data_IF_970826059426
#
_entry.id   IF_970826059426
#
_cell.length_a   1.000
_cell.length_b   1.000
_cell.length_c   1.000
_cell.angle_alpha   90.00
_cell.angle_beta   90.00
_cell.angle_gamma   90.00
#
_symmetry.space_group_name_H-M   'P 1'
#
loop_
_entity.id
_entity.type
_entity.pdbx_description
1 polymer ?
#
# COMPACT_ATOMS: atom_id res chain seq x y z
N UNK A 1 -12.06 -33.85 -76.92
CA UNK A 1 -10.44 -32.86 -77.22
C UNK A 1 -11.29 -31.69 -76.19
N UNK A 2 -10.99 -31.90 -74.71
CA UNK A 2 -11.25 -31.29 -73.85
C UNK A 2 -10.20 -31.06 -73.10
N UNK A 3 -10.28 -28.97 -72.91
CA UNK A 3 -8.96 -28.62 -72.44
C UNK A 3 -9.45 -28.30 -70.65
N UNK A 4 -8.48 -28.66 -69.46
CA UNK A 4 -8.42 -28.41 -68.44
C UNK A 4 -7.51 -27.37 -67.92
N UNK A 5 -8.17 -26.04 -67.40
CA UNK A 5 -7.57 -24.86 -66.91
C UNK A 5 -7.20 -25.71 -65.64
N UNK A 6 -6.09 -25.62 -65.23
CA UNK A 6 -5.92 -25.37 -63.80
C UNK A 6 -5.67 -24.06 -63.35
N UNK A 7 -6.51 -23.58 -62.27
CA UNK A 7 -6.34 -22.31 -61.38
C UNK A 7 -5.48 -22.39 -60.64
N UNK A 8 -4.27 -22.38 -59.77
CA UNK A 8 -3.54 -22.07 -59.11
C UNK A 8 -3.93 -20.64 -58.03
N UNK A 9 -4.54 -20.92 -56.98
CA UNK A 9 -5.18 -20.00 -55.85
C UNK A 9 -3.40 -19.87 -55.29
N UNK A 10 -2.73 -18.98 -55.14
CA UNK A 10 -1.85 -18.78 -54.12
C UNK A 10 -2.60 -17.89 -52.81
N UNK A 11 -2.57 -18.76 -51.91
CA UNK A 11 -2.79 -18.21 -50.43
C UNK A 11 -1.35 -17.37 -49.59
N UNK A 12 -1.60 -16.27 -49.82
CA UNK A 12 -1.20 -15.54 -48.77
C UNK A 12 -1.00 -15.24 -47.90
N UNK A 13 -0.30 -16.27 -46.85
CA UNK A 13 -0.26 -16.08 -45.61
C UNK A 13 0.49 -14.83 -45.04
N UNK A 14 -0.68 -14.23 -44.41
CA UNK A 14 0.40 -13.14 -43.81
C UNK A 14 0.45 -13.32 -42.22
N UNK A 15 1.97 -14.17 -41.99
CA UNK A 15 2.09 -14.16 -40.94
C UNK A 15 2.25 -12.60 -40.05
N UNK A 16 1.25 -12.36 -38.92
CA UNK A 16 1.01 -11.09 -38.05
C UNK A 16 2.15 -11.79 -36.68
N UNK A 17 3.46 -10.64 -36.96
CA UNK A 17 4.80 -10.79 -36.32
C UNK A 17 4.19 -10.38 -35.26
N UNK A 18 3.44 -10.83 -33.76
CA UNK A 18 3.70 -10.34 -33.06
C UNK A 18 4.60 -9.79 -32.13
N UNK A 19 5.23 -8.50 -32.55
CA UNK A 19 6.73 -7.96 -32.13
C UNK A 19 6.02 -8.02 -30.30
N UNK A 20 6.49 -8.81 -29.81
CA UNK A 20 6.87 -8.34 -28.79
C UNK A 20 7.59 -7.16 -28.12
N UNK A 21 6.38 -5.79 -27.77
CA UNK A 21 7.28 -4.63 -27.21
C UNK A 21 7.71 -4.93 -25.86
N UNK A 22 9.67 -5.49 -26.03
CA UNK A 22 9.88 -5.67 -24.78
C UNK A 22 10.55 -4.28 -24.52
N UNK A 23 9.42 -3.94 -23.00
CA UNK A 23 9.99 -2.51 -22.41
C UNK A 23 11.44 -2.92 -21.50
N UNK A 24 12.18 -3.20 -22.55
CA UNK A 24 13.37 -3.22 -22.35
C UNK A 24 15.25 -2.12 -22.55
N UNK A 25 14.62 -0.75 -23.22
CA UNK A 25 15.08 -0.07 -23.95
C UNK A 25 15.58 1.28 -23.26
N UNK A 26 14.55 1.18 -21.72
CA UNK A 26 14.10 2.88 -21.34
C UNK A 26 15.58 2.66 -20.06
N UNK A 27 16.65 3.17 -19.84
CA UNK A 27 17.41 3.06 -18.59
C UNK A 27 16.84 4.89 -17.98
N UNK A 28 17.31 4.84 -17.02
CA UNK A 28 17.61 6.13 -16.29
C UNK A 28 18.35 7.30 -16.70
N UNK A 29 17.83 8.13 -16.89
CA UNK A 29 19.21 9.58 -17.21
C UNK A 29 20.11 9.87 -16.29
N UNK A 30 19.98 9.49 -15.44
CA UNK A 30 20.81 9.78 -13.72
C UNK A 30 19.88 8.76 -12.46
N UNK A 31 20.75 8.87 -11.27
CA UNK A 31 20.42 8.59 -10.45
C UNK A 31 18.81 8.30 -9.66
N UNK A 32 18.29 7.48 -9.46
CA UNK A 32 16.81 7.86 -9.00
C UNK A 32 16.62 7.80 -8.12
N UNK A 33 15.85 9.24 -7.02
CA UNK A 33 15.76 9.98 -5.80
C UNK A 33 14.60 8.78 -5.54
N UNK A 34 14.84 8.36 -4.72
CA UNK A 34 13.29 7.47 -4.17
C UNK A 34 12.91 7.84 -2.91
N UNK A 35 11.71 8.56 -2.90
CA UNK A 35 11.28 9.33 -2.13
C UNK A 35 10.13 8.34 -1.17
N UNK A 36 10.26 7.62 -0.04
CA UNK A 36 9.50 7.54 1.13
C UNK A 36 8.23 7.67 1.73
N UNK A 37 7.59 7.72 1.54
CA UNK A 37 6.60 8.41 2.45
C UNK A 37 6.19 8.04 4.08
N UNK A 38 6.95 6.81 4.39
CA UNK A 38 7.07 6.58 5.64
C UNK A 38 7.82 6.21 7.06
N UNK A 39 7.98 6.07 8.06
CA UNK A 39 8.99 5.78 8.72
C UNK A 39 10.06 4.32 7.96
N UNK A 40 10.83 4.83 8.49
CA UNK A 40 12.12 3.51 8.23
C UNK A 40 12.41 2.50 9.06
N UNK A 41 12.08 1.67 8.49
CA UNK A 41 12.31 0.16 8.62
C UNK A 41 10.37 -0.55 9.10
N UNK A 42 9.79 0.24 8.58
CA UNK A 42 8.57 0.25 8.41
C UNK A 42 7.69 -0.78 6.84
N UNK A 43 6.82 -1.30 6.49
CA UNK A 43 6.49 -2.50 5.41
C UNK A 43 6.86 -1.55 4.72
N UNK A 44 6.42 -0.36 4.29
CA UNK A 44 6.52 0.97 2.57
C UNK A 44 8.30 0.82 2.54
N UNK A 45 8.65 1.17 3.41
CA UNK A 45 10.38 1.42 3.87
C UNK A 45 11.16 0.28 3.16
N UNK A 46 10.79 -0.68 3.98
CA UNK A 46 11.63 -2.03 3.26
C UNK A 46 11.23 -2.54 2.17
N UNK A 47 10.28 -2.77 1.81
CA UNK A 47 10.19 -2.29 0.35
C UNK A 47 10.68 -2.04 -0.88
N UNK A 48 10.85 -0.63 -0.74
CA UNK A 48 11.13 0.25 -1.08
C UNK A 48 12.38 0.00 -1.68
N UNK A 49 13.68 0.11 0.00
CA UNK A 49 14.91 -0.40 -0.42
C UNK A 49 15.69 -1.28 -0.98
N UNK A 50 14.18 -2.85 -0.58
CA UNK A 50 15.03 -4.04 -1.31
C UNK A 50 14.79 -4.09 -2.29
N UNK A 51 13.32 -3.40 -3.40
CA UNK A 51 13.38 -3.18 -4.69
C UNK A 51 14.77 -1.94 -4.98
N UNK A 52 15.12 -1.10 -4.51
CA UNK A 52 15.93 -0.60 -4.84
C UNK A 52 17.71 -1.24 -5.06
N UNK A 53 17.76 -2.30 -3.97
CA UNK A 53 19.09 -3.06 -3.95
C UNK A 53 18.90 -4.23 -5.28
N UNK A 54 17.48 -4.54 -5.40
CA UNK A 54 17.72 -5.67 -6.02
C UNK A 54 17.44 -4.92 -7.54
N UNK A 55 17.53 -3.76 -8.29
CA UNK A 55 17.37 -3.16 -9.30
C UNK A 55 18.69 -2.37 -9.44
N UNK A 56 19.38 -1.97 -8.41
CA UNK A 56 20.73 -1.80 -8.87
C UNK A 56 21.65 -3.11 -9.13
N UNK A 57 21.72 -4.30 -8.26
CA UNK A 57 21.90 -5.36 -8.82
C UNK A 57 21.93 -5.62 -10.27
N UNK A 58 20.73 -5.76 -10.35
CA UNK A 58 19.99 -6.44 -11.96
C UNK A 58 20.29 -5.58 -13.15
N UNK A 59 20.10 -4.42 -12.96
CA UNK A 59 20.09 -3.56 -14.36
C UNK A 59 20.96 -2.15 -14.26
N UNK A 60 21.77 -2.45 -13.19
CA UNK A 60 22.68 -1.24 -12.47
C UNK A 60 22.04 0.17 -12.19
N UNK A 61 20.82 0.33 -12.16
CA UNK A 61 20.02 1.65 -11.69
C UNK A 61 20.76 2.19 -10.55
N UNK A 62 21.19 3.31 -10.13
CA UNK A 62 21.47 4.07 -8.74
C UNK A 62 20.28 4.55 -8.24
N UNK A 63 19.98 4.35 -6.89
CA UNK A 63 18.91 5.00 -5.95
C UNK A 63 19.37 5.86 -4.76
N UNK A 64 18.73 6.60 -4.48
CA UNK A 64 18.86 7.86 -3.73
C UNK A 64 17.98 8.30 -2.80
N UNK A 65 17.63 6.36 -1.87
CA UNK A 65 16.71 6.55 -0.53
C UNK A 65 16.23 7.74 0.24
N UNK A 66 15.07 8.36 0.18
CA UNK A 66 15.33 9.43 1.22
C UNK A 66 13.69 9.56 1.67
N UNK A 67 13.82 9.63 3.27
CA UNK A 67 12.00 9.98 3.77
C UNK A 67 11.41 10.98 3.66
N UNK A 68 10.27 11.27 3.64
CA UNK A 68 9.27 12.35 3.31
C UNK A 68 8.22 11.82 3.80
N UNK A 69 8.06 11.86 4.82
CA UNK A 69 7.33 11.67 5.97
C UNK A 69 6.26 12.53 6.07
N UNK A 70 4.70 12.20 6.34
CA UNK A 70 3.96 12.58 7.36
C UNK A 70 2.60 12.90 6.39
N UNK A 71 1.67 13.13 7.29
CA UNK A 71 -0.06 13.46 6.76
C UNK A 71 -0.34 12.07 5.95
N UNK A 72 0.14 10.60 6.17
CA UNK A 72 -0.31 9.60 5.52
C UNK A 72 -0.10 9.82 3.79
N UNK A 73 1.38 10.32 3.35
CA UNK A 73 2.12 10.27 2.20
C UNK A 73 1.85 12.10 1.83
N UNK A 74 0.71 12.83 1.80
CA UNK A 74 0.73 14.05 1.78
C UNK A 74 1.50 14.43 1.23
N UNK A 75 2.73 14.92 2.36
CA UNK A 75 4.07 15.32 3.10
C UNK A 75 4.86 14.89 1.19
N UNK A 76 5.20 13.56 0.81
CA UNK A 76 5.58 13.40 -0.11
C UNK A 76 5.46 13.92 -1.63
N UNK A 77 3.60 14.06 -1.51
CA UNK A 77 3.21 14.20 -2.94
C UNK A 77 3.58 15.90 -2.79
N UNK A 78 3.12 16.65 -2.06
CA UNK A 78 3.34 17.91 -2.42
C UNK A 78 5.11 18.35 -2.51
N UNK A 79 5.79 17.89 -2.10
CA UNK A 79 7.75 17.58 -2.91
C UNK A 79 7.38 17.08 -4.29
N UNK A 80 6.96 15.96 -4.46
CA UNK A 80 7.05 15.25 -5.57
C UNK A 80 6.18 15.94 -6.75
N UNK A 81 5.44 16.80 -6.64
CA UNK A 81 4.61 17.25 -7.43
C UNK A 81 5.32 18.20 -8.72
N UNK A 82 6.06 18.68 -8.08
CA UNK A 82 7.32 20.43 -8.94
C UNK A 82 8.87 19.45 -9.64
N UNK A 83 8.82 17.93 -9.41
CA UNK A 83 10.30 17.06 -9.83
C UNK A 83 10.28 16.73 -11.24
N UNK A 84 10.95 16.43 -11.66
CA UNK A 84 11.15 16.14 -13.02
C UNK A 84 10.03 14.73 -13.29
N UNK A 85 10.13 14.22 -14.25
CA UNK A 85 8.78 13.25 -14.66
C UNK A 85 9.67 11.97 -15.76
N UNK A 86 11.23 12.27 -15.73
CA UNK A 86 11.80 11.67 -16.64
C UNK A 86 11.99 10.16 -16.12
N UNK A 87 11.78 9.82 -15.04
CA UNK A 87 12.00 8.80 -14.33
C UNK A 87 13.21 8.58 -12.84
N UNK A 88 13.64 10.06 -12.89
CA UNK A 88 14.91 10.23 -11.79
C UNK A 88 13.83 10.11 -10.61
N UNK A 89 12.92 10.55 -10.55
CA UNK A 89 11.74 11.15 -9.45
C UNK A 89 10.88 9.78 -9.11
N UNK A 90 10.95 8.97 -8.19
CA UNK A 90 10.19 7.94 -7.77
C UNK A 90 9.12 8.03 -6.48
N UNK A 91 7.92 7.76 -6.35
CA UNK A 91 7.94 7.80 -4.47
C UNK A 91 7.18 6.82 -4.29
N UNK A 92 8.00 5.52 -3.00
CA UNK A 92 6.88 4.49 -2.73
C UNK A 92 5.40 5.15 -1.36
N UNK A 93 4.61 5.02 -1.32
CA UNK A 93 3.47 5.71 -1.27
C UNK A 93 2.49 4.22 -0.70
N UNK A 94 0.86 4.64 -0.34
CA UNK A 94 0.10 3.54 -0.26
C UNK A 94 -1.16 4.52 -0.99
N UNK A 95 -2.05 3.38 -1.73
CA UNK A 95 -2.77 3.91 -2.40
C UNK A 95 -4.14 5.19 -1.55
N UNK A 96 -4.08 5.00 -0.48
CA UNK A 96 -4.55 6.26 0.30
C UNK A 96 -3.99 7.58 0.47
N UNK A 97 -2.49 7.50 0.05
CA UNK A 97 -1.99 8.54 -0.10
C UNK A 97 -2.70 9.54 -1.25
N UNK A 98 -2.71 9.22 -2.40
CA UNK A 98 -3.02 9.45 -3.70
C UNK A 98 -5.01 9.09 -3.63
N UNK A 99 -5.28 9.07 -2.69
CA UNK A 99 -6.97 8.68 -2.33
C UNK A 99 -7.39 9.79 -1.23
N UNK A 100 -7.54 8.88 -0.10
CA UNK A 100 -8.28 9.27 0.96
C UNK A 100 -7.34 10.96 1.82
N UNK A 101 -6.33 10.24 1.76
CA UNK A 101 -5.41 11.03 2.40
C UNK A 101 -4.78 12.76 1.41
N UNK A 102 -5.17 12.58 0.26
CA UNK A 102 -4.94 13.43 -0.67
C UNK A 102 -6.44 14.33 -0.32
N UNK A 103 -7.53 14.18 -0.17
CA UNK A 103 -8.58 14.63 -0.60
C UNK A 103 -8.78 14.88 0.76
N UNK A 104 -8.91 14.44 2.01
CA UNK A 104 -8.91 14.95 3.49
C UNK A 104 -7.99 16.36 3.75
N UNK A 105 -6.55 16.34 2.73
CA UNK A 105 -5.63 16.98 3.46
C UNK A 105 -6.13 18.36 2.74
N UNK A 106 -6.44 18.24 1.66
CA UNK A 106 -7.37 19.51 1.17
C UNK A 106 -6.47 20.73 0.45
N UNK A 107 -5.56 20.08 0.01
CA UNK A 107 -3.94 21.10 -0.64
C UNK A 107 -4.02 21.54 -1.88
N UNK A 108 -5.52 21.56 -2.34
CA UNK A 108 -5.30 21.44 -3.91
C UNK A 108 -4.90 21.33 -4.89
N UNK A 109 -4.23 19.56 -4.79
CA UNK A 109 -3.92 18.37 -5.88
C UNK A 109 -5.02 17.11 -5.70
N UNK A 110 -4.90 16.62 -6.86
CA UNK A 110 -5.86 15.40 -6.97
C UNK A 110 -4.97 14.31 -7.59
N UNK A 111 -5.66 12.78 -7.61
CA UNK A 111 -4.86 11.71 -8.19
C UNK A 111 -4.04 12.39 -9.78
N UNK A 112 -4.68 13.37 -10.54
CA UNK A 112 -4.58 13.71 -11.98
C UNK A 112 -2.94 14.13 -11.90
N UNK A 113 -2.80 14.92 -10.67
CA UNK A 113 -1.23 15.58 -10.56
C UNK A 113 -0.19 14.96 -10.22
N UNK A 114 -0.32 13.44 -10.53
CA UNK A 114 0.57 12.12 -10.21
C UNK A 114 0.34 11.18 -11.35
N UNK A 115 1.92 10.77 -11.63
CA UNK A 115 1.65 9.36 -12.38
C UNK A 115 1.35 8.24 -11.26
N UNK A 116 0.94 7.34 -11.00
CA UNK A 116 0.37 5.99 -10.81
C UNK A 116 1.33 5.06 -11.59
N UNK A 117 2.00 4.58 -10.78
CA UNK A 117 3.14 3.55 -11.52
C UNK A 117 2.84 2.12 -11.53
N UNK A 118 2.95 1.76 -10.12
CA UNK A 118 2.64 0.19 -10.09
C UNK A 118 2.64 -0.04 -8.54
N UNK A 119 1.73 -1.08 -8.39
CA UNK A 119 1.67 -1.53 -6.88
C UNK A 119 2.20 -2.44 -6.58
N UNK A 120 2.79 -3.21 -5.38
CA UNK A 120 3.67 -4.22 -5.30
C UNK A 120 3.12 -5.08 -4.29
N UNK A 121 2.38 -4.88 -3.11
CA UNK A 121 1.36 -5.76 -2.24
C UNK A 121 0.27 -4.94 -2.00
N UNK A 122 -0.45 -5.88 -1.23
CA UNK A 122 -2.01 -5.37 -0.06
C UNK A 122 -1.00 -5.58 1.42
N UNK A 123 -1.60 -4.61 1.97
CA UNK A 123 -0.87 -4.96 3.17
C UNK A 123 -1.48 -5.92 4.07
N UNK A 124 -1.40 -6.04 5.73
CA UNK A 124 -2.09 -6.73 5.83
C UNK A 124 -2.43 -6.35 7.23
N UNK A 125 -3.02 -5.64 7.39
CA UNK A 125 -3.84 -4.53 8.33
C UNK A 125 -4.92 -4.82 9.75
N UNK A 126 -3.94 -4.96 10.58
CA UNK A 126 -4.89 -5.66 11.84
C UNK A 126 -4.96 -4.81 12.85
N UNK A 127 -6.02 -5.01 13.81
CA UNK A 127 -5.68 -4.38 15.40
C UNK A 127 -5.31 -5.40 16.19
N UNK A 128 -4.35 -4.65 16.34
CA UNK A 128 -2.61 -5.16 17.41
C UNK A 128 -2.60 -4.76 18.45
N UNK A 129 -2.90 -6.18 19.48
CA UNK A 129 -2.50 -5.14 21.09
C UNK A 129 -1.29 -5.56 21.62
N UNK A 130 -0.70 -5.17 22.62
CA UNK A 130 0.52 -5.81 23.28
C UNK A 130 -0.15 -7.04 23.94
N UNK A 131 0.58 -7.64 23.75
CA UNK A 131 0.17 -9.10 24.52
C UNK A 131 0.18 -9.14 26.29
N UNK A 132 0.82 -7.95 26.46
CA UNK A 132 0.72 -7.14 28.31
C UNK A 132 -0.53 -6.60 28.81
N UNK A 133 -1.58 -6.39 27.69
CA UNK A 133 -2.84 -5.52 28.13
C UNK A 133 -3.19 -6.68 28.72
N UNK A 134 -3.33 -8.24 28.13
CA UNK A 134 -4.03 -9.43 28.61
C UNK A 134 -5.16 -9.50 28.31
N UNK A 135 -5.32 -8.69 26.78
CA UNK A 135 -6.57 -9.24 25.72
C UNK A 135 -6.51 -9.97 25.32
N UNK A 136 -7.29 -11.39 25.39
CA UNK A 136 -6.85 -12.41 24.39
C UNK A 136 -8.03 -12.38 22.94
N UNK A 137 -8.84 -11.63 22.99
CA UNK A 137 -9.41 -10.74 21.95
C UNK A 137 -10.38 -9.73 22.00
N UNK A 138 -10.73 -9.26 20.88
CA UNK A 138 -11.43 -8.08 20.81
C UNK A 138 -12.56 -7.79 21.43
N UNK A 139 -13.03 -8.50 22.24
CA UNK A 139 -14.33 -8.26 23.16
C UNK A 139 -13.68 -7.81 24.61
N UNK A 140 -12.59 -8.82 24.57
CA UNK A 140 -11.78 -8.56 26.34
C UNK A 140 -11.63 -6.70 26.02
N UNK A 141 -10.92 -6.42 24.90
CA UNK A 141 -10.45 -4.89 24.98
C UNK A 141 -11.66 -3.55 24.97
N UNK A 142 -12.94 -4.04 24.54
CA UNK A 142 -13.88 -3.23 24.70
C UNK A 142 -14.54 -3.24 25.94
N UNK A 143 -14.49 -4.66 26.54
CA UNK A 143 -15.44 -4.72 27.83
C UNK A 143 -14.11 -3.94 28.82
N UNK A 144 -12.79 -3.73 28.84
CA UNK A 144 -11.75 -2.91 29.46
C UNK A 144 -12.22 -1.49 29.08
N UNK A 145 -12.78 -1.42 28.50
CA UNK A 145 -13.10 -0.18 27.47
C UNK A 145 -14.39 0.70 28.46
N UNK A 146 -15.28 -0.36 28.29
CA UNK A 146 -16.49 -0.28 29.27
C UNK A 146 -16.27 -0.02 30.61
N UNK A 147 -15.06 -0.48 31.03
CA UNK A 147 -15.31 -0.56 32.30
C UNK A 147 -14.43 0.36 32.65
N UNK A 148 -13.90 1.33 32.24
CA UNK A 148 -13.70 3.20 32.21
C UNK A 148 -11.70 2.64 31.83
N UNK A 149 -11.12 2.01 31.80
CA UNK A 149 -9.84 2.05 30.96
C UNK A 149 -9.79 2.82 29.85
N UNK A 150 -8.94 3.68 30.43
CA UNK A 150 -8.32 4.51 28.77
C UNK A 150 -7.39 3.77 27.87
N UNK A 151 -8.10 3.24 26.81
CA UNK A 151 -7.73 2.44 25.74
C UNK A 151 -6.54 3.49 24.63
N UNK A 152 -5.73 3.57 24.99
CA UNK A 152 -4.82 4.27 23.49
C UNK A 152 -4.57 3.50 22.33
N UNK A 153 -5.07 4.61 21.14
CA UNK A 153 -5.38 3.43 19.73
C UNK A 153 -4.04 3.88 18.96
N UNK A 154 -3.51 3.75 18.96
CA UNK A 154 -2.07 3.88 17.75
C UNK A 154 -3.08 3.63 15.99
N UNK A 155 -2.28 4.92 15.36
CA UNK A 155 -3.07 5.42 13.85
C UNK A 155 -1.92 5.47 13.15
N UNK A 156 -1.98 5.79 12.07
CA UNK A 156 -0.64 6.25 11.09
C UNK A 156 -1.24 7.05 10.23
N UNK A 157 -2.42 7.25 10.02
CA UNK A 157 -3.01 8.18 8.97
C UNK A 157 -4.16 8.61 9.73
N UNK A 158 -4.92 9.54 9.01
CA UNK A 158 -6.30 10.35 9.52
C UNK A 158 -7.44 9.05 8.93
N UNK A 159 -7.07 8.42 7.67
CA UNK A 159 -8.14 7.77 7.60
C UNK A 159 -8.39 6.27 9.02
N UNK A 160 -7.57 6.12 8.77
CA UNK A 160 -7.60 4.99 10.14
C UNK A 160 -7.78 5.16 11.52
N UNK A 161 -7.37 7.09 11.59
CA UNK A 161 -7.92 7.73 13.02
C UNK A 161 -9.91 7.75 12.71
N UNK A 162 -9.82 7.71 11.94
CA UNK A 162 -11.53 7.47 11.77
C UNK A 162 -12.30 6.56 11.78
N UNK A 163 -11.87 5.26 11.22
CA UNK A 163 -11.44 3.97 11.30
C UNK A 163 -12.11 3.29 13.01
N UNK A 164 -11.19 4.49 13.96
CA UNK A 164 -10.90 3.73 15.14
C UNK A 164 -12.00 4.45 15.83
N UNK A 165 -12.21 5.86 15.30
CA UNK A 165 -13.54 6.46 15.77
C UNK A 165 -14.67 6.30 15.60
N UNK A 166 -14.79 5.40 14.61
CA UNK A 166 -16.20 5.14 13.74
C UNK A 166 -16.29 3.33 15.25
N UNK A 167 -15.25 2.70 14.95
CA UNK A 167 -15.31 1.33 15.73
C UNK A 167 -15.47 1.60 17.07
N UNK A 168 -15.34 2.75 17.93
CA UNK A 168 -14.85 3.04 19.34
C UNK A 168 -16.86 3.66 19.19
N UNK A 169 -16.78 4.36 18.45
CA UNK A 169 -19.00 4.61 18.15
C UNK A 169 -19.60 3.57 18.40
N UNK A 170 -19.20 2.51 17.17
CA UNK A 170 -19.87 1.35 16.66
C UNK A 170 -20.11 0.57 18.45
N UNK A 171 -18.93 -0.02 19.31
CA UNK A 171 -18.64 -0.64 20.16
C UNK A 171 -19.21 0.28 21.91
N UNK A 172 -19.51 1.58 21.77
CA UNK A 172 -19.99 2.08 23.01
C UNK A 172 -18.36 2.42 23.54
N UNK A 173 -17.30 2.76 23.08
CA UNK A 173 -16.19 3.49 23.67
C UNK A 173 -15.40 4.17 23.12
N UNK A 174 -14.75 4.98 23.94
CA UNK A 174 -14.00 5.72 23.26
C UNK A 174 -12.75 5.70 23.79
N UNK A 175 -12.04 5.33 22.57
CA UNK A 175 -10.24 5.69 21.96
C UNK A 175 -9.60 6.69 22.29
N UNK A 176 -9.12 6.22 22.97
CA UNK A 176 -7.52 7.89 23.12
C UNK A 176 -6.98 7.42 21.67
N UNK A 177 -7.16 8.25 21.02
CA UNK A 177 -6.49 7.75 19.45
C UNK A 177 -5.08 8.64 18.93
N UNK A 178 -4.18 8.03 19.04
CA UNK A 178 -2.76 8.58 18.66
C UNK A 178 -2.25 8.21 17.88
N UNK A 179 -2.24 9.75 16.79
CA UNK A 179 -1.33 9.95 15.61
C UNK A 179 0.42 9.71 15.69
N UNK A 180 0.48 8.85 15.03
CA UNK A 180 2.07 8.67 14.34
C UNK A 180 2.38 8.79 12.98
N UNK A 181 3.71 8.52 12.88
CA UNK A 181 4.21 8.46 11.58
C UNK A 181 5.05 7.31 10.84
N UNK A 182 3.68 6.52 10.43
CA UNK A 182 3.53 4.73 10.06
C UNK A 182 3.44 3.93 10.76
N UNK A 183 3.79 2.28 10.40
CA UNK A 183 3.36 1.41 10.79
C UNK A 183 4.14 0.49 12.26
N UNK A 184 5.64 1.02 12.12
CA UNK A 184 6.71 1.11 12.79
C UNK A 184 6.98 1.75 14.00
N UNK A 185 6.21 3.07 13.64
CA UNK A 185 6.19 3.65 15.10
C UNK A 185 5.14 3.26 16.07
N UNK A 186 4.03 2.64 15.66
CA UNK A 186 2.53 1.98 15.97
C UNK A 186 2.97 1.29 16.31
N UNK A 187 3.84 0.28 15.90
CA UNK A 187 4.47 -1.00 16.58
C UNK A 187 5.56 -1.16 17.63
N UNK A 188 6.63 0.02 17.48
CA UNK A 188 7.24 0.11 18.59
C UNK A 188 6.42 1.31 20.33
N UNK A 189 5.34 1.49 19.73
CA UNK A 189 4.62 2.22 21.01
C UNK A 189 4.04 1.40 21.37
N UNK A 190 3.20 0.00 20.51
CA UNK A 190 2.59 -0.76 21.40
C UNK A 190 3.42 -1.70 21.99
N UNK A 191 4.73 -2.08 21.66
CA UNK A 191 5.63 -2.72 22.44
C UNK A 191 6.03 -1.98 23.40
N UNK A 192 6.45 -1.08 23.70
CA UNK A 192 6.72 -0.02 24.64
C UNK A 192 5.92 0.16 25.30
N UNK A 193 4.78 0.09 25.39
CA UNK A 193 3.40 0.43 25.95
C UNK A 193 3.04 1.80 26.27
N UNK A 194 3.64 2.92 25.00
CA UNK A 194 3.20 4.01 25.13
C UNK A 194 1.42 3.99 24.24
N UNK A 195 1.46 2.81 23.58
CA UNK A 195 0.07 2.78 23.00
C UNK A 195 -0.43 1.59 23.84
N UNK A 196 -1.66 0.96 23.78
CA UNK A 196 -2.01 -0.29 24.60
C UNK A 196 -2.31 -1.12 22.94
N UNK A 197 -2.69 -0.91 22.13
CA UNK A 197 -3.42 -1.63 20.55
C UNK A 197 -3.15 -0.04 19.11
N UNK A 198 -3.01 -1.05 18.25
CA UNK A 198 -3.17 -0.05 17.35
C UNK A 198 -3.14 -0.67 16.14
N UNK A 199 -3.62 0.00 14.67
CA UNK A 199 -3.45 -0.73 13.31
C UNK A 199 -1.96 -0.55 12.83
N UNK A 200 -1.79 -1.85 12.26
CA UNK A 200 -0.50 -2.33 12.37
C UNK A 200 -0.29 -3.17 10.60
N UNK A 201 0.45 -2.77 9.74
CA UNK A 201 0.10 -3.41 8.46
C UNK A 201 0.60 -4.80 7.52
N UNK A 202 1.20 -5.39 8.12
CA UNK A 202 2.25 -6.72 7.93
C UNK A 202 3.24 -6.45 8.63
N UNK A 203 3.80 -5.61 9.32
CA UNK A 203 5.29 -6.11 10.29
C UNK A 203 5.14 -6.20 11.70
N UNK A 204 4.03 -7.29 12.36
CA UNK A 204 3.34 -7.33 13.05
C UNK A 204 3.57 -9.21 13.57
N UNK A 205 4.08 -9.25 12.23
CA UNK A 205 4.36 -10.94 12.45
C UNK A 205 4.79 -11.69 13.57
N UNK A 206 6.26 -11.28 12.96
CA UNK A 206 7.33 -11.58 14.08
C UNK A 206 6.83 -11.79 15.54
N UNK A 207 6.34 -10.36 16.14
CA UNK A 207 6.01 -10.31 17.14
C UNK A 207 4.47 -10.91 17.78
N UNK A 208 4.16 -11.53 16.82
CA UNK A 208 2.60 -12.13 16.74
C UNK A 208 2.61 -13.85 17.18
N UNK A 209 3.88 -14.20 16.10
CA UNK A 209 4.39 -15.57 16.09
C UNK A 209 5.38 -15.47 17.66
N UNK A 210 6.07 -14.24 18.19
CA UNK A 210 6.44 -14.84 19.23
C UNK A 210 5.65 -14.91 20.26
N UNK A 211 4.27 -14.18 20.99
CA UNK A 211 3.47 -14.45 21.70
C UNK A 211 3.70 -13.28 22.60
N UNK A 212 3.76 -11.91 21.84
CA UNK A 212 4.15 -10.52 22.37
C UNK A 212 3.09 -9.36 21.72
N UNK A 213 2.40 -10.03 20.73
CA UNK A 213 1.60 -9.26 20.09
C UNK A 213 0.23 -10.01 19.94
N UNK A 214 -0.71 -9.62 20.27
CA UNK A 214 -2.49 -10.51 20.16
C UNK A 214 -2.63 -9.56 18.83
N UNK A 215 -3.49 -10.29 17.91
CA UNK A 215 -4.12 -10.01 16.69
C UNK A 215 -5.54 -9.59 17.11
N UNK A 216 -6.49 -9.10 17.51
CA UNK A 216 -7.95 -8.59 17.41
C UNK A 216 -8.80 -8.26 17.00
N UNK A 217 -8.67 -8.12 15.53
CA UNK A 217 -9.50 -8.00 14.82
C UNK A 217 -8.62 -7.88 13.40
N UNK A 218 -9.20 -8.22 12.17
CA UNK A 218 -8.20 -7.36 10.61
C UNK A 218 -9.38 -6.18 10.55
N UNK A 219 -8.64 -5.94 9.84
CA UNK A 219 -9.17 -4.47 9.38
C UNK A 219 -9.33 -4.03 7.94
N UNK A 220 -8.88 -5.28 7.58
CA UNK A 220 -9.19 -5.44 5.99
C UNK A 220 -10.83 -5.92 5.72
N UNK A 221 -11.23 -5.60 4.31
CA UNK A 221 -12.24 -6.24 3.76
C UNK A 221 -12.46 -7.92 4.11
N UNK A 222 -11.03 -8.88 4.13
CA UNK A 222 -11.00 -10.16 4.04
C UNK A 222 -9.97 -10.29 5.65
N UNK A 223 -10.49 -11.81 5.91
CA UNK A 223 -9.73 -12.30 6.72
C UNK A 223 -8.20 -12.09 6.58
N UNK A 224 -7.32 -11.81 7.81
CA UNK A 224 -5.86 -11.56 7.85
C UNK A 224 -5.08 -13.04 7.13
N UNK A 225 -4.04 -12.88 6.79
CA UNK A 225 -3.17 -14.19 6.37
C UNK A 225 -2.44 -14.76 7.74
N UNK A 226 -2.58 -14.07 8.83
CA UNK A 226 -2.15 -14.21 10.12
C UNK A 226 -2.55 -15.17 11.13
N UNK A 227 -4.05 -14.01 10.85
CA UNK A 227 -5.01 -14.63 11.85
C UNK A 227 -6.20 -14.79 11.11
N UNK A 228 -6.76 -16.00 10.31
CA UNK A 228 -7.74 -16.47 9.29
C UNK A 228 -9.58 -15.94 10.27
N UNK A 229 -8.99 -16.19 11.40
CA UNK A 229 -10.46 -16.72 12.40
C UNK A 229 -10.77 -14.93 13.05
N UNK A 230 -9.49 -14.11 12.78
CA UNK A 230 -10.14 -12.78 13.05
C UNK A 230 -10.87 -12.10 12.83
N UNK A 231 -12.09 -11.30 13.35
CA UNK A 231 -13.16 -10.45 13.10
C UNK A 231 -12.87 -9.31 12.08
N UNK A 232 -13.75 -8.99 11.71
CA UNK A 232 -13.66 -7.90 10.46
C UNK A 232 -14.05 -6.67 10.86
N UNK A 233 -13.40 -5.52 10.61
CA UNK A 233 -14.38 -4.60 10.70
C UNK A 233 -16.11 -4.38 10.94
N UNK A 234 -16.67 -5.15 9.41
CA UNK A 234 -17.82 -5.19 9.31
C UNK A 234 -18.59 -6.04 10.32
N UNK A 235 -18.33 -7.07 10.76
CA UNK A 235 -18.95 -8.03 12.08
C UNK A 235 -18.80 -7.06 13.01
N UNK A 236 -17.79 -5.93 13.33
CA UNK A 236 -17.53 -5.27 14.69
C UNK A 236 -18.92 -3.93 14.25
N UNK A 237 -19.21 -3.84 13.88
CA UNK A 237 -20.46 -2.70 13.20
C UNK A 237 -19.65 -1.31 12.57
N UNK A 238 -18.57 -1.79 11.90
CA UNK A 238 -17.96 -0.39 11.00
C UNK A 238 -18.15 -1.01 9.56
N UNK A 239 -19.13 -0.36 8.65
CA UNK A 239 -19.19 -0.76 7.05
C UNK A 239 -17.59 -0.21 6.50
N UNK A 240 -17.01 0.08 6.93
CA UNK A 240 -15.76 0.53 6.16
C UNK A 240 -14.50 -0.29 6.50
N UNK A 241 -13.49 -0.39 5.58
CA UNK A 241 -12.04 -1.10 5.68
C UNK A 241 -10.73 -0.27 5.96
N UNK A 242 -9.77 -1.08 6.25
CA UNK A 242 -8.35 -0.05 5.81
C UNK A 242 -7.70 -1.18 5.07
N UNK A 243 -8.32 -1.58 4.27
CA UNK A 243 -7.68 -2.08 3.34
C UNK A 243 -6.16 -1.06 2.78
N UNK A 244 -5.14 -1.13 2.39
CA UNK A 244 -4.06 -0.92 1.88
C UNK A 244 -3.06 -1.25 0.75
N UNK A 245 -2.96 -0.03 -0.24
CA UNK A 245 -2.12 -1.48 -0.90
C UNK A 245 -0.84 -0.26 -1.41
N UNK A 246 0.42 -0.90 -1.27
CA UNK A 246 1.66 -0.19 -1.55
C UNK A 246 1.71 -0.11 -3.07
N UNK A 247 2.10 1.05 -3.54
CA UNK A 247 2.25 1.58 -4.56
C UNK A 247 3.81 2.47 -5.09
N UNK A 248 4.07 2.76 -6.09
CA UNK A 248 5.01 3.20 -6.11
C UNK A 248 3.99 4.31 -7.53
N UNK A 249 4.55 5.74 -7.04
CA UNK A 249 3.93 7.13 -7.95
C UNK A 249 5.43 7.60 -8.34
N UNK A 250 5.53 8.93 -9.68
CA UNK A 250 6.01 9.55 -10.05
C UNK A 250 5.23 11.27 -10.19
N UNK A 251 5.82 11.64 -10.50
CA UNK A 251 5.69 13.12 -10.93
C UNK A 251 4.47 12.99 -12.16
N UNK A 252 3.86 13.75 -12.41
CA UNK A 252 2.54 13.82 -13.92
C UNK A 252 3.32 14.18 -14.84
N UNK A 253 2.29 13.92 -16.07
CA UNK A 253 2.89 13.68 -17.11
C UNK A 253 4.40 12.59 -17.32
N UNK A 254 4.95 11.83 -16.64
CA UNK A 254 5.51 10.92 -16.97
C UNK A 254 5.87 10.62 -18.66
N UNK A 255 5.92 10.16 -19.09
CA UNK A 255 6.37 9.49 -20.79
C UNK A 255 6.34 8.30 -20.17
N UNK A 256 5.49 7.66 -21.01
CA UNK A 256 4.67 6.23 -20.73
C UNK A 256 5.38 4.56 -20.91
N UNK A 257 6.60 5.64 -21.97
CA UNK A 257 7.89 4.09 -22.00
C UNK A 257 8.60 4.01 -20.83
N UNK A 258 8.73 5.12 -19.95
CA UNK A 258 9.23 5.59 -18.39
C UNK A 258 8.54 4.62 -17.85
N UNK A 259 6.97 5.25 -17.56
CA UNK A 259 6.29 4.88 -16.50
C UNK A 259 5.81 2.93 -16.89
N UNK A 260 6.33 2.50 -17.75
CA UNK A 260 6.09 0.89 -18.40
C UNK A 260 7.18 0.37 -17.98
N UNK A 261 8.64 1.03 -18.17
CA UNK A 261 9.95 -0.07 -18.19
C UNK A 261 9.76 0.57 -16.21
N UNK A 262 9.65 1.33 -15.83
CA UNK A 262 10.27 1.40 -13.88
C UNK A 262 8.39 0.44 -13.95
N UNK A 263 7.50 0.32 -13.87
CA UNK A 263 6.42 -0.54 -13.58
C UNK A 263 6.71 -1.94 -13.94
N UNK A 264 7.16 -2.31 -15.12
CA UNK A 264 7.76 -3.59 -15.16
C UNK A 264 8.83 -3.79 -14.11
N UNK A 265 10.14 -3.17 -13.76
CA UNK A 265 11.64 -3.61 -13.04
C UNK A 265 10.54 -4.03 -11.97
N UNK A 266 9.71 -2.77 -11.78
CA UNK A 266 9.48 -2.87 -9.89
C UNK A 266 8.91 -3.83 -9.47
N UNK A 267 7.89 -4.85 -10.77
CA UNK A 267 6.34 -5.60 -10.29
C UNK A 267 7.27 -7.40 -11.03
N UNK A 268 8.29 -6.95 -11.54
CA UNK A 268 8.86 -8.27 -11.31
C UNK A 268 9.83 -8.60 -9.87
N UNK A 269 10.39 -7.51 -9.57
CA UNK A 269 11.39 -7.65 -8.18
C UNK A 269 10.36 -8.04 -7.20
N UNK A 270 8.84 -7.17 -6.98
CA UNK A 270 7.97 -7.81 -6.06
C UNK A 270 7.28 -9.01 -6.20
N UNK A 271 7.52 -9.71 -7.50
CA UNK A 271 6.46 -10.69 -7.69
C UNK A 271 7.37 -12.39 -7.34
N UNK A 272 8.97 -11.87 -7.94
CA UNK A 272 9.41 -13.13 -7.70
C UNK A 272 10.05 -13.63 -6.54
N UNK A 273 9.48 -14.62 -5.92
CA UNK A 273 9.47 -14.94 -4.62
C UNK A 273 11.13 -15.18 -4.26
N UNK A 274 11.97 -15.67 -5.22
CA UNK A 274 13.23 -16.01 -4.91
C UNK A 274 13.95 -14.82 -4.84
N UNK A 275 13.49 -13.32 -4.94
CA UNK A 275 14.16 -12.42 -3.98
C UNK A 275 14.07 -12.09 -3.02
N UNK A 276 15.22 -11.07 -2.46
CA UNK A 276 14.89 -10.74 -1.14
C UNK A 276 13.59 -10.23 -0.61
N UNK A 277 12.97 -8.95 -1.61
CA UNK A 277 11.73 -8.49 -1.54
C UNK A 277 10.66 -9.28 -1.73
N UNK A 278 10.68 -10.31 -2.62
CA UNK A 278 9.21 -11.23 -3.46
C UNK A 278 9.75 -11.88 -1.82
N UNK A 279 10.03 -12.45 -1.63
CA UNK A 279 10.19 -13.52 -0.02
C UNK A 279 9.80 -12.67 1.03
N UNK A 280 9.93 -11.12 1.10
CA UNK A 280 9.49 -10.48 2.21
C UNK A 280 7.86 -10.33 1.91
N UNK A 281 7.92 -9.93 1.00
CA UNK A 281 6.31 -9.73 0.58
C UNK A 281 5.46 -10.81 0.48
N UNK A 282 6.04 -11.78 -0.04
CA UNK A 282 5.15 -13.09 0.41
C UNK A 282 5.07 -13.54 2.11
N UNK A 283 5.80 -13.20 2.26
CA UNK A 283 5.97 -13.77 3.57
C UNK A 283 5.32 -12.23 5.29
N UNK A 284 4.92 -11.12 4.62
CA UNK A 284 4.98 -10.27 5.58
C UNK A 284 3.26 -10.22 5.07
N UNK A 285 3.23 -10.19 3.81
CA UNK A 285 1.91 -9.73 2.75
C UNK A 285 0.85 -10.60 2.29
N UNK A 286 1.41 -11.52 2.24
CA UNK A 286 0.37 -12.70 1.20
C UNK A 286 0.39 -12.96 0.12
N UNK A 287 1.96 -12.30 -0.56
CA UNK A 287 2.15 -12.25 -2.10
C UNK A 287 1.88 -10.99 -2.23
N UNK A 288 2.31 -10.78 -3.83
CA UNK A 288 2.23 -9.66 -4.88
C UNK A 288 0.62 -9.26 -5.06
N UNK A 289 0.65 -7.94 -5.07
CA UNK A 289 -0.87 -7.87 -5.77
C UNK A 289 -0.07 -6.05 -6.28
N UNK A 290 -0.62 -6.80 -7.91
CA UNK A 290 0.30 -5.80 -9.34
C UNK A 290 -0.82 -5.53 -9.80
N UNK A 291 -1.31 -3.82 -9.31
CA UNK A 291 -2.10 -3.39 -10.63
C UNK A 291 -0.87 -2.07 -11.27
N UNK A 292 -1.02 -1.98 -12.90
CA UNK A 292 -0.89 -0.95 -13.93
C UNK A 292 -1.71 -0.54 -14.81
N UNK A 293 -1.28 0.57 -15.54
CA UNK A 293 -1.59 1.43 -16.22
C UNK A 293 -3.29 1.75 -15.66
N UNK A 294 -4.22 2.03 -16.50
CA UNK A 294 -5.47 1.69 -16.63
C UNK A 294 -6.53 1.86 -15.50
N UNK A 295 -6.13 0.25 -15.11
CA UNK A 295 -6.60 -0.60 -13.70
C UNK A 295 -6.34 0.18 -12.72
N UNK A 296 -5.47 0.76 -12.47
CA UNK A 296 -4.50 1.27 -11.42
C UNK A 296 -5.04 2.34 -11.29
N UNK A 297 -4.77 3.58 -12.47
CA UNK A 297 -5.36 4.63 -12.28
C UNK A 297 -6.93 5.07 -12.10
N UNK A 298 -7.66 3.61 -12.81
CA UNK A 298 -9.20 3.93 -12.51
C UNK A 298 -9.30 3.37 -10.52
N UNK A 299 -8.14 2.70 -10.45
CA UNK A 299 -8.57 2.27 -9.09
C UNK A 299 -8.08 3.58 -7.96
N UNK A 300 -6.76 3.98 -8.42
CA UNK A 300 -6.63 5.44 -7.89
C UNK A 300 -7.59 6.37 -7.48
N UNK A 301 -7.88 6.82 -8.75
CA UNK A 301 -9.22 7.87 -9.34
C UNK A 301 -10.36 7.24 -7.93
N UNK A 302 -11.43 6.15 -8.28
CA UNK A 302 -12.29 5.53 -7.43
C UNK A 302 -11.52 5.98 -6.11
N UNK A 303 -10.84 5.64 -5.19
CA UNK A 303 -9.95 6.15 -3.95
C UNK A 303 -10.20 7.26 -3.29
N UNK A 304 -10.07 8.37 -4.13
CA UNK A 304 -10.20 9.66 -4.16
C UNK A 304 -11.64 9.86 -3.94
N UNK A 305 -12.20 9.44 -4.87
CA UNK A 305 -13.98 9.87 -5.17
C UNK A 305 -14.68 9.33 -3.96
N UNK A 306 -14.19 8.38 -3.95
CA UNK A 306 -15.21 7.29 -2.75
C UNK A 306 -14.83 7.85 -1.33
N UNK A 307 -13.76 9.01 -0.99
CA UNK A 307 -13.01 9.47 0.17
C UNK A 307 -14.13 10.39 1.28
N UNK A 308 -14.80 11.11 0.00
CA UNK A 308 -16.09 11.93 1.12
C UNK A 308 -17.43 10.90 2.40
N UNK A 309 -17.23 9.63 1.69
CA UNK A 309 -18.16 8.66 2.16
C UNK A 309 -17.76 8.78 3.93
N UNK A 310 -16.64 7.64 3.71
CA UNK A 310 -15.87 7.63 4.98
C UNK A 310 -16.09 8.78 5.78
N UNK A 311 -15.53 10.25 5.40
CA UNK A 311 -15.37 11.41 5.99
C UNK A 311 -16.93 12.29 6.62
N UNK A 312 -17.76 12.32 5.84
CA UNK A 312 -19.01 12.22 6.53
C UNK A 312 -19.66 10.82 7.71
N UNK A 313 -19.85 9.87 7.18
CA UNK A 313 -19.81 8.81 8.50
C UNK A 313 -19.00 9.17 9.87
N UNK A 314 -17.46 9.51 9.32
CA UNK A 314 -17.41 10.21 10.57
C UNK A 314 -17.37 11.26 11.64
N UNK A 315 -17.81 12.28 10.98
CA UNK A 315 -18.28 13.36 11.36
C UNK A 315 -19.99 13.68 11.54
N UNK A 316 -20.92 12.22 11.38
CA UNK A 316 -21.99 11.98 11.89
C UNK A 316 -22.25 11.46 13.39
#
# INVERSE_FOLDING_TARGET
MKKFLLAAAAAVSIAASAVSVHAQDWTPPGPIKLMIAFAAGGGADTQARLIAVHLEEKLGWEFIPEQVTGKGGVNLLMEMKDQPNDGTVIGMVVMESLGYNLYSADVGLTPEDFTAITTTAGAQMGIIASAATGWGSFEKMIEAGKAGQDIRFGVMSQRLGELAYLLGKAQGVDFNIISVKGGRAVLNGVTAGDMDVGFMAGIQGPGVAAGDLTILASAMSKPLNQDPDAPLLKDLGVDFDGDAIFMFAGPDDMPQETRDAIASAISDAASDETTEVGALIKRAFGGSLILQGDDLDATVLRNFNDSPILIKAASE
#
